data_IF_305659479514
#
_entry.id   IF_305659479514
#
_cell.length_a   1.000
_cell.length_b   1.000
_cell.length_c   1.000
_cell.angle_alpha   90.00
_cell.angle_beta   90.00
_cell.angle_gamma   90.00
#
_symmetry.space_group_name_H-M   'P 1'
#
loop_
_entity.id
_entity.type
_entity.pdbx_description
1 polymer ?
#
# COMPACT_ATOMS: atom_id res chain seq x y z
N UNK A 1 14.54 -21.33 34.60
CA UNK A 1 13.47 -20.87 34.43
C UNK A 1 12.02 -20.89 34.44
N UNK A 2 11.67 -20.62 35.70
CA UNK A 2 10.06 -21.12 36.28
C UNK A 2 9.06 -20.26 35.22
N UNK A 3 9.32 -20.87 34.16
CA UNK A 3 7.71 -20.75 33.02
C UNK A 3 6.54 -20.93 33.80
N UNK A 4 5.89 -20.07 34.20
CA UNK A 4 4.64 -19.72 34.01
C UNK A 4 4.04 -19.40 32.81
N UNK A 5 3.40 -20.71 32.59
CA UNK A 5 2.94 -20.80 31.32
C UNK A 5 0.81 -20.62 31.64
N UNK A 6 0.79 -19.28 31.85
CA UNK A 6 -0.70 -18.78 31.43
C UNK A 6 -0.93 -18.20 30.68
N UNK A 7 0.35 -17.63 29.41
CA UNK A 7 -0.14 -17.07 28.43
C UNK A 7 -1.10 -17.08 27.38
N UNK A 8 -1.94 -16.72 27.32
CA UNK A 8 -3.17 -17.37 26.17
C UNK A 8 -3.27 -16.61 24.80
N UNK A 9 -2.34 -17.16 23.95
CA UNK A 9 -1.84 -16.73 23.11
C UNK A 9 -2.88 -17.14 22.42
N UNK A 10 -3.21 -15.96 21.22
CA UNK A 10 -4.72 -16.42 20.35
C UNK A 10 -4.32 -16.52 19.07
N UNK A 11 -5.44 -17.24 17.93
CA UNK A 11 -5.37 -17.10 16.87
C UNK A 11 -6.81 -16.97 16.55
N UNK A 12 -7.51 -15.94 15.82
CA UNK A 12 -8.51 -15.43 15.13
C UNK A 12 -8.93 -15.58 14.12
N UNK A 13 -9.68 -16.40 13.41
CA UNK A 13 -9.75 -16.25 11.82
C UNK A 13 -11.66 -15.62 11.65
N UNK A 14 -11.86 -14.60 11.50
CA UNK A 14 -13.23 -13.99 10.90
C UNK A 14 -13.11 -12.92 10.12
N UNK A 15 -14.23 -12.37 10.06
CA UNK A 15 -14.49 -11.33 8.77
C UNK A 15 -14.16 -9.74 9.39
N UNK A 16 -12.94 -9.21 9.00
CA UNK A 16 -12.62 -7.78 9.63
C UNK A 16 -12.77 -6.89 8.61
N UNK A 17 -12.97 -5.95 9.15
CA UNK A 17 -14.05 -4.69 7.64
C UNK A 17 -12.32 -3.99 7.53
N UNK A 18 -11.02 -4.37 7.94
CA UNK A 18 -9.77 -3.94 8.00
C UNK A 18 -8.91 -4.49 6.57
N UNK A 19 -7.89 -3.85 5.99
CA UNK A 19 -7.32 -4.28 5.12
C UNK A 19 -6.74 -5.27 4.90
N UNK A 20 -6.10 -5.61 5.63
CA UNK A 20 -4.68 -6.59 5.85
C UNK A 20 -5.50 -8.04 6.06
N UNK A 21 -4.80 -8.96 5.51
CA UNK A 21 -4.95 -10.54 5.57
C UNK A 21 -4.51 -10.95 6.57
N UNK A 22 -3.24 -10.85 7.76
CA UNK A 22 -3.10 -11.36 9.22
C UNK A 22 -2.44 -10.30 9.85
N UNK A 23 -2.51 -10.10 11.16
CA UNK A 23 -2.02 -8.88 11.87
C UNK A 23 -1.72 -9.89 13.15
N UNK A 24 -0.10 -9.90 13.66
CA UNK A 24 0.65 -10.09 14.88
C UNK A 24 0.31 -8.88 15.71
N UNK A 25 -0.06 -9.47 16.79
CA UNK A 25 -0.06 -8.43 18.05
C UNK A 25 1.05 -9.16 19.22
N UNK A 26 1.60 -8.02 19.52
CA UNK A 26 2.71 -8.74 20.87
C UNK A 26 2.13 -8.02 22.29
N UNK A 27 1.41 -8.66 23.06
CA UNK A 27 1.68 -8.10 24.62
C UNK A 27 2.83 -8.54 25.45
N UNK A 28 3.06 -7.97 26.48
CA UNK A 28 3.86 -8.26 27.89
C UNK A 28 3.30 -9.99 28.18
N UNK A 29 2.66 -10.51 27.89
CA UNK A 29 2.56 -11.94 28.15
C UNK A 29 2.16 -12.90 27.24
N UNK A 30 1.63 -12.11 26.13
CA UNK A 30 0.55 -13.26 24.86
C UNK A 30 0.76 -12.81 23.68
N UNK A 31 0.52 -12.96 22.69
CA UNK A 31 0.41 -12.35 21.52
C UNK A 31 -0.78 -12.88 20.75
N UNK A 32 -1.15 -12.27 20.20
CA UNK A 32 -2.50 -12.16 19.17
C UNK A 32 -2.16 -12.76 17.61
N UNK A 33 -2.90 -13.34 17.02
CA UNK A 33 -2.62 -13.47 15.47
C UNK A 33 -4.07 -13.27 15.23
N UNK A 34 -4.53 -12.06 14.19
CA UNK A 34 -5.38 -11.97 13.25
C UNK A 34 -5.68 -12.55 11.65
N UNK A 35 -6.58 -12.85 11.37
CA UNK A 35 -6.30 -13.59 9.95
C UNK A 35 -7.88 -13.23 9.41
N UNK A 36 -7.35 -12.32 8.36
CA UNK A 36 -8.94 -11.60 7.94
C UNK A 36 -9.55 -12.86 6.58
N UNK A 37 -10.30 -13.77 7.06
CA UNK A 37 -11.00 -14.58 6.60
C UNK A 37 -11.65 -13.81 5.00
N UNK A 38 -12.55 -12.64 5.28
CA UNK A 38 -13.21 -11.77 4.17
C UNK A 38 -12.28 -11.35 3.13
N UNK A 39 -11.67 -11.08 3.06
CA UNK A 39 -10.44 -10.42 2.33
C UNK A 39 -9.70 -11.94 1.46
N UNK A 40 -9.46 -13.02 2.40
CA UNK A 40 -8.61 -14.33 1.85
C UNK A 40 -9.62 -14.84 0.64
N UNK A 41 -10.79 -15.21 1.54
CA UNK A 41 -11.86 -15.52 0.42
C UNK A 41 -12.39 -14.81 -0.74
N UNK A 42 -12.21 -13.68 -0.91
CA UNK A 42 -12.69 -12.52 -1.89
C UNK A 42 -11.15 -12.31 -3.17
N UNK A 43 -9.52 -12.79 -2.38
CA UNK A 43 -8.17 -12.17 -3.44
C UNK A 43 -8.04 -13.60 -3.51
N UNK A 44 -8.34 -15.06 -2.95
CA UNK A 44 -7.79 -16.21 -3.32
C UNK A 44 -9.10 -17.53 -2.97
N UNK A 45 -9.87 -17.28 -4.20
CA UNK A 45 -11.31 -17.55 -3.69
C UNK A 45 -11.07 -19.24 -4.34
N UNK A 46 -10.07 -19.94 -5.10
CA UNK A 46 -9.57 -21.36 -5.32
C UNK A 46 -8.85 -21.70 -4.22
N UNK A 47 -8.18 -20.85 -3.27
CA UNK A 47 -7.02 -21.47 -2.73
C UNK A 47 -7.05 -20.52 -1.28
N UNK A 48 -8.08 -20.50 -0.47
CA UNK A 48 -8.91 -19.81 0.43
C UNK A 48 -7.78 -20.26 1.84
N UNK A 49 -8.04 -21.68 2.00
CA UNK A 49 -7.22 -22.43 2.94
C UNK A 49 -5.65 -22.06 2.95
N UNK A 50 -5.19 -22.02 1.95
CA UNK A 50 -3.58 -22.10 1.80
C UNK A 50 -3.28 -20.73 1.68
N UNK A 51 -4.23 -19.59 1.55
CA UNK A 51 -3.95 -18.65 1.40
C UNK A 51 -3.85 -18.01 3.61
N UNK A 52 -4.69 -18.31 4.03
CA UNK A 52 -4.97 -18.30 5.18
C UNK A 52 -3.93 -19.07 5.66
N UNK A 53 -3.32 -19.91 6.03
CA UNK A 53 -2.06 -21.04 6.13
C UNK A 53 -1.11 -20.03 5.73
N UNK A 54 -1.09 -19.43 4.85
CA UNK A 54 0.43 -18.72 4.62
C UNK A 54 0.60 -17.62 4.99
N UNK A 55 -0.97 -16.70 5.11
CA UNK A 55 -1.16 -15.26 5.96
C UNK A 55 -0.81 -15.16 8.05
N UNK A 56 -1.47 -17.00 8.13
CA UNK A 56 -1.13 -17.22 9.33
C UNK A 56 0.41 -17.69 9.74
N UNK A 57 1.32 -18.26 9.03
CA UNK A 57 2.78 -18.92 9.05
C UNK A 57 3.74 -17.74 9.20
N UNK A 58 3.63 -16.70 8.28
CA UNK A 58 3.93 -15.37 8.25
C UNK A 58 3.75 -14.90 9.39
N UNK A 59 2.45 -14.47 10.22
CA UNK A 59 2.24 -13.55 11.21
C UNK A 59 3.04 -14.67 12.76
N UNK A 60 2.82 -15.79 12.40
CA UNK A 60 3.83 -16.78 13.72
C UNK A 60 4.95 -16.70 13.39
N UNK A 61 5.57 -16.19 12.25
CA UNK A 61 7.53 -16.22 12.56
C UNK A 61 7.64 -14.64 12.87
N UNK A 62 7.13 -13.37 13.17
CA UNK A 62 6.88 -12.57 13.91
C UNK A 62 6.88 -12.93 15.56
N UNK A 63 6.04 -13.63 15.93
CA UNK A 63 5.96 -14.20 17.27
C UNK A 63 7.98 -15.32 17.91
N UNK A 64 8.63 -15.73 16.33
CA UNK A 64 9.46 -15.87 16.58
C UNK A 64 11.29 -14.73 16.08
N UNK A 65 10.54 -13.50 16.25
CA UNK A 65 11.58 -12.45 16.14
C UNK A 65 12.07 -12.40 14.24
N UNK A 66 11.19 -13.27 13.25
CA UNK A 66 11.44 -12.83 12.07
C UNK A 66 10.80 -11.46 11.34
N UNK A 67 11.65 -10.55 10.92
CA UNK A 67 10.93 -9.08 10.24
C UNK A 67 10.37 -9.81 9.14
N UNK A 68 9.52 -8.89 8.52
CA UNK A 68 9.25 -8.51 7.01
C UNK A 68 10.13 -8.39 5.90
N UNK A 69 10.05 -9.12 5.19
CA UNK A 69 11.09 -8.92 3.56
C UNK A 69 10.71 -8.01 2.93
N UNK A 70 10.61 -6.25 2.68
CA UNK A 70 9.66 -5.69 1.55
C UNK A 70 10.50 -5.91 0.87
N UNK A 71 9.95 -5.87 -0.61
CA UNK A 71 9.82 -6.36 -1.89
C UNK A 71 10.68 -5.16 -2.71
N UNK A 72 11.36 -4.17 -2.04
CA UNK A 72 11.88 -3.42 -2.56
C UNK A 72 13.17 -3.04 -2.36
N UNK A 73 14.06 -4.27 -1.79
CA UNK A 73 15.18 -3.51 -1.13
C UNK A 73 16.35 -4.87 -0.73
N UNK A 74 15.41 -5.84 -1.06
CA UNK A 74 16.23 -7.10 -0.79
C UNK A 74 16.48 -8.22 -1.53
N UNK A 75 16.10 -7.58 -3.11
CA UNK A 75 16.34 -8.95 -3.81
C UNK A 75 15.26 -10.32 -3.95
N UNK A 76 16.28 -11.44 -3.59
CA UNK A 76 15.68 -12.60 -3.97
C UNK A 76 15.13 -13.27 -3.05
N UNK A 77 15.04 -12.57 -1.82
CA UNK A 77 14.12 -12.77 -0.83
C UNK A 77 12.51 -12.36 -0.87
N UNK A 78 12.13 -11.61 -1.78
CA UNK A 78 10.89 -10.96 -1.86
C UNK A 78 9.71 -12.27 -2.47
N UNK A 79 10.28 -13.31 -3.31
CA UNK A 79 9.36 -13.98 -3.26
C UNK A 79 9.56 -15.76 -2.78
N UNK A 80 10.55 -16.14 -2.15
CA UNK A 80 11.25 -17.26 -1.89
C UNK A 80 11.18 -17.17 -0.02
N UNK A 81 9.93 -16.28 0.59
CA UNK A 81 10.43 -16.10 1.81
C UNK A 81 8.57 -16.21 1.90
N UNK A 82 8.51 -16.63 3.34
CA UNK A 82 7.33 -16.54 4.21
C UNK A 82 7.07 -15.45 4.63
N UNK A 83 7.70 -14.41 4.99
CA UNK A 83 7.86 -13.38 5.62
C UNK A 83 8.38 -12.32 4.76
N UNK A 84 7.79 -12.38 3.25
CA UNK A 84 7.57 -11.84 1.88
C UNK A 84 5.64 -11.30 2.54
N UNK A 85 5.71 -9.96 2.13
CA UNK A 85 4.84 -9.62 1.39
C UNK A 85 4.63 -10.22 -0.06
N UNK A 86 5.34 -10.52 -0.96
CA UNK A 86 5.21 -11.15 -1.83
C UNK A 86 4.93 -12.48 -2.61
N UNK A 87 5.19 -13.10 -1.39
CA UNK A 87 4.99 -14.81 -1.33
C UNK A 87 3.60 -15.40 -2.06
N UNK A 88 4.00 -16.44 -2.85
CA UNK A 88 2.58 -16.61 -3.55
C UNK A 88 2.04 -17.49 -2.18
N UNK A 89 0.79 -16.68 -1.74
CA UNK A 89 0.29 -16.95 -0.26
C UNK A 89 -1.08 -18.53 -0.79
N UNK A 90 -0.76 -18.57 -2.30
CA UNK A 90 -2.11 -19.62 -2.71
C UNK A 90 -0.74 -20.84 -2.73
N UNK A 91 0.20 -20.77 -2.38
CA UNK A 91 1.19 -21.98 -2.42
C UNK A 91 2.28 -22.28 -1.62
N UNK A 92 2.72 -21.49 -0.91
CA UNK A 92 3.10 -20.94 0.02
C UNK A 92 2.88 -21.30 1.73
N UNK A 93 2.59 -22.35 1.71
CA UNK A 93 2.14 -22.53 3.39
C UNK A 93 2.76 -22.52 4.55
N UNK A 94 4.32 -23.00 4.48
CA UNK A 94 5.33 -23.70 4.95
C UNK A 94 6.53 -22.67 5.45
N UNK A 95 7.13 -22.13 5.92
CA UNK A 95 8.39 -21.66 6.07
C UNK A 95 9.66 -22.25 5.24
N UNK A 96 10.01 -21.05 4.70
CA UNK A 96 11.05 -21.48 3.35
C UNK A 96 13.04 -21.90 4.10
N UNK A 97 13.76 -22.12 3.22
CA UNK A 97 15.02 -22.49 3.78
C UNK A 97 15.66 -21.38 4.53
N UNK A 98 15.67 -20.32 4.13
CA UNK A 98 16.00 -19.25 4.33
C UNK A 98 15.29 -17.88 5.85
N UNK A 99 14.05 -18.52 6.19
CA UNK A 99 13.75 -18.58 7.15
C UNK A 99 14.23 -19.49 8.26
N UNK A 100 14.19 -20.87 8.20
CA UNK A 100 14.88 -21.48 9.17
C UNK A 100 16.43 -21.27 9.15
N UNK A 101 17.05 -20.38 8.24
CA UNK A 101 18.69 -20.22 8.03
C UNK A 101 18.34 -18.70 9.22
N UNK A 102 17.52 -18.02 9.13
CA UNK A 102 17.53 -16.60 9.96
C UNK A 102 17.23 -16.87 11.62
N UNK A 103 15.90 -17.69 11.64
CA UNK A 103 15.60 -17.96 12.84
C UNK A 103 16.90 -18.78 13.98
N UNK A 104 17.59 -19.88 12.89
CA UNK A 104 18.93 -20.87 13.61
C UNK A 104 20.04 -19.39 13.76
N UNK A 105 20.10 -18.45 13.11
CA UNK A 105 21.13 -17.12 13.29
C UNK A 105 20.57 -16.55 14.45
N UNK A 106 19.46 -15.98 14.55
CA UNK A 106 18.92 -15.41 15.84
C UNK A 106 19.03 -16.24 17.07
N UNK A 107 18.94 -17.57 17.00
CA UNK A 107 18.94 -17.93 18.06
C UNK A 107 20.34 -18.59 18.68
N UNK A 108 21.35 -18.35 17.70
CA UNK A 108 22.78 -18.53 17.59
C UNK A 108 23.61 -16.97 17.77
N UNK A 109 22.58 -16.26 17.84
CA UNK A 109 23.56 -15.29 18.11
C UNK A 109 23.27 -14.73 19.50
N UNK A 110 24.47 -14.35 20.55
CA UNK A 110 24.46 -13.97 21.82
C UNK A 110 23.88 -12.61 22.17
N UNK A 111 23.76 -11.74 21.12
CA UNK A 111 22.77 -10.97 21.21
C UNK A 111 21.30 -11.02 21.22
N UNK A 112 20.45 -10.74 22.05
CA UNK A 112 18.97 -10.36 21.85
C UNK A 112 18.75 -9.44 20.91
N UNK A 113 17.98 -10.19 19.34
CA UNK A 113 17.24 -8.73 18.55
C UNK A 113 16.62 -7.92 19.11
N UNK A 114 16.87 -6.53 18.62
CA UNK A 114 15.86 -5.45 19.34
C UNK A 114 14.56 -6.12 19.02
N UNK A 115 14.01 -6.01 20.42
CA UNK A 115 12.81 -6.25 20.48
C UNK A 115 11.72 -5.81 19.13
N UNK A 116 11.07 -6.35 18.78
CA UNK A 116 10.35 -5.87 17.71
C UNK A 116 8.85 -5.68 18.44
N UNK A 117 9.33 -4.14 19.23
CA UNK A 117 8.27 -3.39 20.25
C UNK A 117 7.51 -2.69 19.47
N UNK A 118 7.43 -2.37 17.99
CA UNK A 118 6.60 -1.39 17.23
C UNK A 118 5.54 -2.69 16.29
N UNK A 119 4.15 -2.49 15.98
CA UNK A 119 3.13 -3.37 15.17
C UNK A 119 4.53 -3.09 14.19
N UNK A 120 5.16 -4.17 13.50
CA UNK A 120 5.28 -4.50 12.23
C UNK A 120 4.13 -4.94 11.11
N UNK A 121 4.23 -3.74 10.40
CA UNK A 121 3.17 -3.80 9.17
C UNK A 121 2.74 -5.26 8.75
N UNK A 122 1.08 -5.18 9.38
CA UNK A 122 0.25 -6.23 8.75
C UNK A 122 0.39 -6.65 7.41
N UNK A 123 0.13 -7.66 7.50
CA UNK A 123 -0.13 -8.41 5.74
C UNK A 123 -0.92 -7.96 5.04
N UNK A 124 -0.55 -7.22 4.51
CA UNK A 124 -1.17 -5.66 3.45
C UNK A 124 -2.13 -7.15 2.18
N UNK A 125 -3.33 -6.28 1.90
CA UNK A 125 -3.38 -7.00 0.70
C UNK A 125 -3.14 -6.43 -0.17
N UNK A 126 -2.89 -7.55 -1.42
CA UNK A 126 -2.96 -6.90 -2.57
C UNK A 126 -3.99 -5.72 -2.73
N UNK A 127 -3.89 -4.73 -3.36
CA UNK A 127 -4.80 -3.47 -3.65
C UNK A 127 -5.32 -3.76 -5.14
N UNK A 128 -6.51 -4.27 -4.79
CA UNK A 128 -7.83 -3.81 -5.70
C UNK A 128 -7.78 -2.47 -6.40
N UNK A 129 -7.48 -1.85 -7.19
CA UNK A 129 -7.87 -0.28 -7.91
C UNK A 129 -9.53 -0.07 -7.65
N UNK A 130 -10.73 -1.26 -7.66
CA UNK A 130 -11.51 -0.92 -7.75
C UNK A 130 -12.49 -0.76 -6.45
N UNK A 131 -11.36 -1.05 -5.35
CA UNK A 131 -11.99 -1.53 -3.88
C UNK A 131 -11.16 -0.09 -3.22
N UNK A 132 -9.75 0.52 -3.78
CA UNK A 132 -9.15 1.48 -3.13
C UNK A 132 -10.04 2.70 -3.81
N UNK A 133 -10.59 2.91 -4.49
CA UNK A 133 -11.28 3.75 -5.34
C UNK A 133 -12.71 4.11 -5.28
N UNK A 134 -13.39 2.82 -4.98
CA UNK A 134 -15.12 2.55 -5.25
C UNK A 134 -15.38 2.88 -6.45
N UNK A 135 -14.47 1.94 -7.40
CA UNK A 135 -14.73 2.08 -8.43
C UNK A 135 -14.98 3.08 -9.38
N UNK A 136 -14.19 4.39 -9.10
CA UNK A 136 -14.76 5.64 -10.19
C UNK A 136 -13.23 6.30 -10.57
N UNK A 137 -12.18 5.50 -10.85
CA UNK A 137 -10.82 5.98 -11.05
C UNK A 137 -10.76 6.06 -12.26
N UNK A 138 -10.41 6.76 -12.95
CA UNK A 138 -10.19 6.58 -14.58
C UNK A 138 -9.23 6.55 -14.97
N UNK A 139 -8.12 7.60 -14.42
CA UNK A 139 -6.63 7.45 -13.75
C UNK A 139 -6.18 7.49 -13.11
N UNK A 140 -4.90 7.08 -13.11
CA UNK A 140 -3.61 7.01 -12.60
C UNK A 140 -2.37 7.77 -12.82
N UNK A 141 -2.12 8.97 -11.95
CA UNK A 141 -0.50 9.47 -13.07
C UNK A 141 0.06 10.22 -12.33
N UNK A 142 1.31 10.15 -12.57
CA UNK A 142 2.27 11.05 -11.97
C UNK A 142 1.91 12.31 -12.74
N UNK A 143 1.68 13.55 -12.54
CA UNK A 143 1.97 14.62 -13.38
C UNK A 143 2.56 16.06 -12.33
N UNK A 144 2.98 16.87 -13.03
CA UNK A 144 4.00 18.17 -12.60
C UNK A 144 2.36 19.14 -12.49
N UNK A 145 2.53 19.91 -11.67
CA UNK A 145 1.85 21.14 -11.59
C UNK A 145 2.19 22.33 -12.28
N UNK A 146 1.39 22.72 -13.61
CA UNK A 146 2.00 24.03 -14.09
C UNK A 146 1.72 25.27 -13.62
N UNK A 147 -0.12 25.29 -13.11
CA UNK A 147 -0.45 26.12 -12.51
C UNK A 147 -1.64 25.86 -12.08
N UNK A 148 -2.02 26.88 -10.94
CA UNK A 148 -3.27 26.64 -10.22
C UNK A 148 -3.69 28.48 -10.36
N UNK A 149 -4.79 28.01 -10.27
CA UNK A 149 -5.91 29.22 -10.30
C UNK A 149 -7.18 29.46 -9.99
N UNK A 150 -7.64 29.93 -8.97
CA UNK A 150 -8.75 30.13 -7.98
C UNK A 150 -10.18 30.47 -9.51
N UNK A 151 -11.43 30.00 -9.05
CA UNK A 151 -12.36 29.70 -9.68
C UNK A 151 -13.28 30.27 -9.03
N UNK A 152 -13.96 31.37 -9.89
CA UNK A 152 -14.88 32.76 -9.35
C UNK A 152 -16.06 31.32 -9.70
N UNK A 153 -17.15 31.17 -8.70
CA UNK A 153 -18.08 30.11 -9.29
C UNK A 153 -19.53 31.79 -8.92
N UNK A 154 -20.40 32.02 -9.44
CA UNK A 154 -21.15 33.48 -9.79
C UNK A 154 -22.15 32.17 -8.62
N UNK A 155 -21.94 32.60 -7.15
CA UNK A 155 -22.98 32.32 -6.01
C UNK A 155 -22.89 31.19 -5.52
N UNK A 156 -21.42 30.58 -5.12
CA UNK A 156 -21.51 29.72 -4.28
C UNK A 156 -21.03 30.18 -3.14
N UNK A 157 -20.75 30.00 -1.94
CA UNK A 157 -20.97 30.28 -0.38
C UNK A 157 -18.98 30.77 -0.52
N UNK A 158 -18.65 31.89 -0.33
CA UNK A 158 -17.19 32.31 0.07
C UNK A 158 -16.12 31.69 0.36
N UNK A 159 -16.70 31.32 1.49
CA UNK A 159 -16.07 29.63 2.38
C UNK A 159 -15.61 28.30 1.53
N UNK A 160 -16.19 28.28 0.35
CA UNK A 160 -15.94 26.88 -0.77
C UNK A 160 -15.49 27.46 -2.22
N UNK A 161 -14.22 28.34 -1.99
CA UNK A 161 -12.85 28.67 -2.29
C UNK A 161 -12.52 27.02 -3.47
N UNK A 162 -12.94 27.30 -4.25
CA UNK A 162 -12.46 26.07 -5.79
C UNK A 162 -11.35 26.33 -6.71
N UNK A 163 -10.57 25.30 -7.06
CA UNK A 163 -9.27 26.08 -7.77
C UNK A 163 -9.35 24.89 -8.75
N UNK A 164 -8.66 25.71 -10.13
CA UNK A 164 -8.06 24.78 -11.31
C UNK A 164 -6.65 24.54 -11.29
N UNK A 165 -6.22 23.43 -11.80
CA UNK A 165 -5.02 23.02 -11.72
C UNK A 165 -4.72 22.88 -13.48
N UNK A 166 -3.99 23.24 -13.80
CA UNK A 166 -3.14 22.83 -15.21
C UNK A 166 -2.24 21.90 -14.76
N UNK A 167 -2.36 20.59 -14.97
CA UNK A 167 -1.02 19.30 -14.80
C UNK A 167 -0.72 19.11 -15.95
N UNK A 168 0.49 19.06 -15.86
CA UNK A 168 1.53 18.18 -17.26
C UNK A 168 1.76 16.40 -16.42
N UNK A 169 1.02 15.56 -17.56
CA UNK A 169 1.35 14.33 -16.97
C UNK A 169 2.77 14.08 -17.33
N UNK A 170 3.58 13.35 -16.67
CA UNK A 170 4.99 13.39 -16.60
C UNK A 170 4.98 11.17 -17.19
N UNK A 171 3.80 10.79 -16.36
CA UNK A 171 3.76 9.42 -16.48
C UNK A 171 2.36 8.88 -15.79
N UNK A 172 1.93 7.85 -17.10
CA UNK A 172 0.57 7.38 -16.80
C UNK A 172 0.25 5.95 -15.94
N UNK A 173 0.42 5.74 -14.82
CA UNK A 173 0.64 3.98 -14.43
C UNK A 173 -1.01 3.64 -14.61
N UNK A 174 -2.24 3.93 -14.54
CA UNK A 174 -3.37 3.23 -15.16
C UNK A 174 -4.18 4.44 -15.88
N UNK A 175 -5.34 3.43 -16.90
CA UNK A 175 -6.02 4.61 -17.39
C UNK A 175 -5.52 5.16 -19.02
N UNK A 176 -5.92 5.71 -20.11
CA UNK A 176 -5.67 6.41 -20.90
C UNK A 176 -6.16 8.14 -20.83
N UNK A 177 -4.98 8.54 -21.28
CA UNK A 177 -5.20 9.95 -20.97
C UNK A 177 -5.66 10.87 -22.38
N UNK A 178 -6.53 11.59 -22.72
CA UNK A 178 -6.64 12.29 -24.21
C UNK A 178 -6.00 13.11 -24.41
N UNK A 179 -4.84 13.74 -23.66
CA UNK A 179 -4.18 14.78 -23.32
C UNK A 179 -2.94 14.86 -23.05
N UNK A 180 -1.98 14.75 -22.92
CA UNK A 180 -0.44 14.98 -22.12
C UNK A 180 -0.75 16.19 -21.59
N UNK A 181 -1.99 17.03 -21.45
CA UNK A 181 -2.04 18.16 -20.15
C UNK A 181 -3.45 18.20 -19.96
N UNK A 182 -3.86 18.18 -18.52
CA UNK A 182 -5.30 17.48 -18.30
C UNK A 182 -5.33 18.83 -17.06
N UNK A 183 -6.74 19.14 -17.20
CA UNK A 183 -7.12 20.36 -15.77
C UNK A 183 -7.81 19.55 -14.71
N UNK A 184 -7.61 19.77 -13.68
CA UNK A 184 -7.79 19.32 -12.25
C UNK A 184 -8.60 20.55 -11.57
N UNK A 185 -10.15 19.92 -11.16
CA UNK A 185 -11.01 20.60 -10.53
C UNK A 185 -10.75 20.12 -8.84
N UNK A 186 -10.30 21.33 -7.79
CA UNK A 186 -9.92 21.24 -6.22
C UNK A 186 -10.25 22.05 -5.66
N UNK A 187 -10.62 21.53 -4.43
CA UNK A 187 -10.35 22.52 -3.27
C UNK A 187 -9.38 23.34 -2.78
N UNK A 188 -9.02 24.59 -2.36
CA UNK A 188 -7.56 25.29 -2.09
C UNK A 188 -6.86 24.19 -0.85
N UNK A 189 -5.94 24.63 -1.64
CA UNK A 189 -4.12 24.01 -1.26
C UNK A 189 -4.37 22.22 -1.11
N UNK A 190 -4.71 21.85 -2.50
CA UNK A 190 -4.74 20.50 -2.44
C UNK A 190 -3.67 20.01 -3.49
N UNK A 191 -3.25 20.52 -4.14
CA UNK A 191 -2.44 20.65 -5.21
C UNK A 191 -1.45 21.80 -5.45
N UNK A 192 -0.23 22.31 -5.71
CA UNK A 192 0.83 23.15 -5.82
C UNK A 192 1.46 23.68 -7.03
N UNK A 193 1.31 24.35 -6.95
CA UNK A 193 2.27 24.80 -8.61
C UNK A 193 3.44 24.81 -8.44
N UNK A 194 4.01 23.76 -9.47
CA UNK A 194 5.72 23.81 -9.17
C UNK A 194 5.92 21.88 -8.60
N UNK A 195 4.94 21.74 -8.55
CA UNK A 195 5.29 20.14 -7.83
C UNK A 195 4.86 19.39 -8.29
N UNK A 196 5.70 17.98 -7.90
CA UNK A 196 4.74 16.55 -8.79
C UNK A 196 4.59 15.83 -7.93
N UNK A 197 3.01 15.13 -8.31
CA UNK A 197 2.09 14.28 -7.15
C UNK A 197 1.80 13.21 -7.93
N UNK A 198 1.71 11.60 -7.47
CA UNK A 198 1.02 10.60 -7.49
C UNK A 198 -0.38 11.30 -7.13
N UNK A 199 -1.12 11.31 -8.37
CA UNK A 199 -2.83 11.60 -8.49
C UNK A 199 -3.57 10.43 -8.81
N UNK A 200 -4.78 10.19 -7.75
CA UNK A 200 -5.92 8.83 -8.82
C UNK A 200 -6.95 9.57 -8.74
N UNK A 201 -7.31 9.82 -10.09
CA UNK A 201 -8.36 11.04 -10.83
C UNK A 201 -9.92 10.25 -11.17
N UNK A 202 -10.45 10.86 -11.53
CA UNK A 202 -11.56 10.35 -11.43
C UNK A 202 -12.18 11.78 -12.77
N UNK A 203 -12.70 11.35 -13.81
CA UNK A 203 -13.14 12.46 -15.30
C UNK A 203 -14.47 12.62 -14.43
N UNK A 204 -14.85 13.62 -14.43
CA UNK A 204 -16.18 14.29 -14.37
C UNK A 204 -17.10 14.93 -15.95
N UNK A 205 -17.52 14.45 -16.05
CA UNK A 205 -18.12 14.92 -17.51
C UNK A 205 -19.00 15.90 -17.50
N UNK A 206 -20.03 16.65 -16.10
CA UNK A 206 -20.49 17.74 -15.90
C UNK A 206 -19.78 19.14 -15.83
N UNK A 207 -18.81 19.02 -15.39
CA UNK A 207 -18.03 19.78 -15.24
C UNK A 207 -16.51 19.66 -16.54
N UNK A 208 -16.57 18.59 -17.44
CA UNK A 208 -15.64 18.80 -18.45
C UNK A 208 -13.80 18.47 -17.68
N UNK A 209 -13.61 17.83 -16.81
CA UNK A 209 -12.10 18.05 -15.92
C UNK A 209 -11.97 16.99 -14.66
N UNK A 210 -11.09 16.66 -14.60
CA UNK A 210 -10.98 15.32 -13.36
C UNK A 210 -11.09 16.11 -11.97
N UNK A 211 -11.18 14.96 -11.78
CA UNK A 211 -11.33 15.62 -9.84
C UNK A 211 -9.97 14.24 -8.89
N UNK A 212 -9.63 14.43 -8.05
CA UNK A 212 -9.44 13.47 -7.13
C UNK A 212 -10.45 12.72 -6.50
N UNK A 213 -10.37 10.85 -7.01
CA UNK A 213 -11.48 10.13 -6.85
C UNK A 213 -11.93 10.34 -5.63
N UNK A 214 -11.34 10.22 -4.64
CA UNK A 214 -11.87 9.97 -3.47
C UNK A 214 -11.99 11.21 -2.04
N UNK A 215 -11.06 12.52 -2.55
CA UNK A 215 -11.30 13.69 -2.75
C UNK A 215 -9.71 13.98 -1.61
N UNK A 216 -8.67 12.81 -1.46
CA UNK A 216 -7.43 12.82 -0.51
C UNK A 216 -6.23 11.92 -1.51
N UNK A 217 -6.89 10.78 -2.26
CA UNK A 217 -5.19 10.51 -2.60
C UNK A 217 -4.42 10.62 -3.82
N UNK A 218 -3.70 11.66 -2.90
CA UNK A 218 -3.01 12.63 -3.60
C UNK A 218 -1.69 12.49 -2.93
N UNK A 219 -0.36 12.08 -3.27
CA UNK A 219 1.41 11.84 -2.86
C UNK A 219 2.14 12.66 -3.27
N UNK A 220 2.82 13.22 -3.09
CA UNK A 220 3.94 14.38 -3.26
C UNK A 220 4.70 13.75 -3.86
N UNK A 221 5.58 13.17 -4.73
CA UNK A 221 6.50 12.51 -5.65
C UNK A 221 7.78 13.04 -4.69
N UNK A 222 8.31 14.15 -5.05
CA UNK A 222 9.37 15.21 -4.45
C UNK A 222 8.98 15.96 -3.54
N UNK A 223 8.95 15.39 -2.01
CA UNK A 223 10.17 16.10 -1.04
C UNK A 223 11.24 16.24 -1.09
N UNK A 224 11.66 17.59 -1.39
CA UNK A 224 13.23 18.58 -1.22
C UNK A 224 13.63 18.76 -3.01
N UNK A 225 14.16 19.45 -2.81
CA UNK A 225 15.63 20.12 -4.02
C UNK A 225 16.26 19.34 -4.17
N UNK A 226 16.26 17.97 -4.84
CA UNK A 226 17.21 16.95 -5.18
C UNK A 226 17.96 17.82 -6.42
N UNK A 227 19.12 18.34 -6.45
CA UNK A 227 20.29 18.79 -7.57
C UNK A 227 20.13 17.45 -8.93
N UNK A 228 19.72 16.81 -8.64
CA UNK A 228 19.76 15.76 -9.55
C UNK A 228 18.70 14.84 -10.26
N UNK A 229 18.62 14.75 -11.58
CA UNK A 229 17.32 14.56 -12.38
C UNK A 229 17.84 12.87 -12.45
N UNK A 230 17.28 12.35 -11.30
CA UNK A 230 17.17 10.77 -11.57
C UNK A 230 15.46 10.58 -12.51
N UNK A 231 15.47 9.81 -13.64
CA UNK A 231 14.26 10.15 -13.80
C UNK A 231 13.69 9.27 -13.14
N UNK A 232 12.07 9.74 -13.44
CA UNK A 232 10.85 9.61 -12.34
C UNK A 232 10.13 7.63 -11.85
N UNK A 233 10.81 6.99 -12.96
CA UNK A 233 10.92 5.88 -13.39
C UNK A 233 11.48 4.67 -12.03
N UNK A 234 13.03 5.43 -11.57
CA UNK A 234 13.41 4.44 -10.51
C UNK A 234 13.22 4.99 -8.87
N UNK A 235 12.11 6.04 -8.79
CA UNK A 235 11.66 6.51 -7.46
C UNK A 235 10.98 5.34 -7.03
N UNK A 236 11.07 5.02 -5.44
CA UNK A 236 9.60 4.43 -4.80
C UNK A 236 8.61 5.76 -4.68
N UNK A 237 7.16 5.51 -5.18
CA UNK A 237 6.14 6.26 -5.07
C UNK A 237 5.56 5.72 -3.90
N UNK A 238 5.53 6.73 -2.63
CA UNK A 238 4.67 6.81 -1.78
C UNK A 238 3.22 6.61 -2.13
N UNK A 239 1.96 5.37 -1.81
CA UNK A 239 0.93 5.33 -2.62
C UNK A 239 0.50 5.62 -0.95
N UNK A 240 -0.76 6.33 -0.56
CA UNK A 240 -1.22 6.70 0.52
C UNK A 240 -3.26 6.84 0.02
N UNK A 241 -3.86 5.75 0.41
CA UNK A 241 -4.74 5.73 0.01
C UNK A 241 -5.93 5.61 1.19
N UNK A 242 -7.14 6.12 1.44
CA UNK A 242 -7.76 6.02 2.19
C UNK A 242 -7.31 5.38 3.99
N UNK A 243 -6.19 6.15 4.34
CA UNK A 243 -5.09 6.21 5.36
C UNK A 243 -4.05 4.74 5.59
N UNK A 244 -3.84 3.94 4.47
CA UNK A 244 -3.59 2.28 4.11
C UNK A 244 -1.98 3.56 2.74
N UNK A 245 -0.50 3.08 3.99
CA UNK A 245 0.55 3.21 2.92
C UNK A 245 1.23 2.27 2.43
N UNK A 246 1.63 3.03 1.23
CA UNK A 246 2.81 1.75 0.72
C UNK A 246 3.60 2.39 -0.09
N UNK A 247 4.96 1.99 -0.37
CA UNK A 247 5.77 2.20 -1.31
C UNK A 247 6.42 1.33 -2.75
N UNK A 248 6.14 1.88 -4.03
CA UNK A 248 6.10 1.38 -5.25
C UNK A 248 7.44 2.16 -6.13
N UNK A 249 7.69 1.45 -6.91
CA UNK A 249 8.55 1.68 -8.02
C UNK A 249 7.09 1.80 -9.33
N UNK A 250 7.08 2.75 -10.29
CA UNK A 250 6.29 2.72 -10.85
C UNK A 250 6.13 1.48 -11.79
N UNK A 251 6.79 0.57 -11.52
CA UNK A 251 6.22 -0.76 -12.35
C UNK A 251 5.89 -1.73 -12.02
N UNK A 252 6.07 -1.44 -10.61
CA UNK A 252 5.37 -2.52 -9.38
C UNK A 252 3.98 -2.21 -9.41
N UNK A 253 3.90 -0.44 -9.37
CA UNK A 253 2.64 0.11 -9.06
C UNK A 253 1.64 -0.11 -10.42
N UNK A 254 2.56 -0.38 -11.48
CA UNK A 254 1.46 -0.40 -12.75
C UNK A 254 1.10 -1.88 -12.79
N UNK A 255 1.93 -2.69 -12.31
CA UNK A 255 1.81 -4.39 -12.58
C UNK A 255 0.47 -4.36 -11.51
N UNK A 256 0.73 -3.95 -10.53
CA UNK A 256 -0.27 -3.62 -9.41
C UNK A 256 -1.86 -3.12 -9.72
N UNK A 257 -2.00 -1.81 -10.81
CA UNK A 257 -3.34 -1.44 -11.26
C UNK A 257 -3.92 -2.23 -12.48
N UNK A 258 -2.41 -3.00 -13.33
CA UNK A 258 -3.09 -3.67 -14.81
C UNK A 258 -3.84 -5.07 -14.41
N UNK A 259 -3.61 -5.28 -13.16
CA UNK A 259 -4.18 -7.10 -12.72
C UNK A 259 -5.94 -7.07 -12.64
N UNK A 260 -6.58 -7.50 -13.64
CA UNK A 260 -7.83 -7.74 -13.62
C UNK A 260 -7.83 -9.15 -13.30
N UNK A 261 -8.06 -9.41 -11.55
CA UNK A 261 -8.19 -10.30 -11.67
C UNK A 261 -10.18 -10.62 -11.97
N UNK A 262 -10.44 -11.44 -12.79
CA UNK A 262 -11.64 -12.16 -12.95
C UNK A 262 -12.45 -12.69 -12.11
#
# INVERSE_FOLDING_TARGET
MNEKSSSQNKCYYRDYPESWYGLYSKNSSYFTIKVNKRLLARDFPSSVWNASLSSTTHEFGHTQFLGDHDTAGEGVYGTTSIMSYNRNRATMTTPQSHDLSDLQQLRNSSVAPASADEAVYADFPYYHIEEMLDGNTDLVVVAYVDAVSEIQENGADPLAAHQESVLRIDDTLYGESESPTIKLYQSVDKVKAGQQYLLFLSYRPDIGQYVVSDGASQTIVNQYKAKSIQAASEKKLTVNIKGMKGQYSNEELRQLLSVKYK
#
